data_IF_128558364551
#
_entry.id   IF_128558364551
#
_cell.length_a   1.000
_cell.length_b   1.000
_cell.length_c   1.000
_cell.angle_alpha   90.00
_cell.angle_beta   90.00
_cell.angle_gamma   90.00
#
_symmetry.space_group_name_H-M   'P 1'
#
loop_
_entity.id
_entity.type
_entity.pdbx_description
1 polymer ?
#
# COMPACT_ATOMS: atom_id res chain seq x y z
N UNK A 1 -19.84 -7.12 -9.05
CA UNK A 1 -18.42 -7.83 -8.83
C UNK A 1 -17.55 -8.55 -9.82
N UNK A 2 -17.21 -8.14 -10.71
CA UNK A 2 -16.49 -8.63 -11.91
C UNK A 2 -14.85 -9.52 -11.52
N UNK A 3 -15.17 -10.89 -10.97
CA UNK A 3 -13.81 -11.65 -10.57
C UNK A 3 -13.23 -12.04 -11.80
N UNK A 4 -13.90 -12.20 -12.90
CA UNK A 4 -12.76 -12.70 -13.50
C UNK A 4 -11.19 -11.52 -13.90
N UNK A 5 -11.82 -9.99 -13.99
CA UNK A 5 -10.59 -9.33 -13.35
C UNK A 5 -9.88 -9.15 -12.67
N UNK A 6 -10.61 -8.92 -11.54
CA UNK A 6 -10.02 -9.14 -10.09
C UNK A 6 -8.36 -10.35 -10.26
N UNK A 7 -9.10 -11.71 -11.15
CA UNK A 7 -8.30 -13.09 -10.99
C UNK A 7 -6.67 -12.70 -12.13
N UNK A 8 -7.09 -11.93 -12.86
CA UNK A 8 -6.23 -11.45 -14.06
C UNK A 8 -5.46 -10.56 -13.23
N UNK A 9 -5.87 -9.71 -12.85
CA UNK A 9 -5.33 -8.54 -12.10
C UNK A 9 -4.35 -9.03 -11.24
N UNK A 10 -4.75 -9.99 -10.31
CA UNK A 10 -4.00 -10.49 -9.04
C UNK A 10 -2.83 -11.50 -9.66
N UNK A 11 -2.90 -12.03 -10.60
CA UNK A 11 -1.92 -13.19 -11.35
C UNK A 11 -0.88 -12.09 -12.57
N UNK A 12 -1.39 -11.64 -12.45
CA UNK A 12 0.06 -10.06 -13.42
C UNK A 12 0.60 -9.88 -12.32
N UNK A 13 0.24 -9.30 -10.60
CA UNK A 13 0.45 -8.59 -10.08
C UNK A 13 1.88 -9.99 -9.57
N UNK A 14 1.38 -10.82 -9.63
CA UNK A 14 2.45 -12.38 -9.12
C UNK A 14 2.99 -12.75 -10.18
N UNK A 15 3.01 -11.99 -11.51
CA UNK A 15 3.82 -12.75 -12.61
C UNK A 15 5.52 -13.54 -12.41
N UNK A 16 5.62 -14.79 -13.19
CA UNK A 16 7.12 -14.74 -12.58
C UNK A 16 8.15 -14.06 -12.95
N UNK A 17 9.18 -13.56 -12.24
CA UNK A 17 10.63 -12.82 -12.15
C UNK A 17 9.66 -11.30 -12.28
N UNK A 18 8.63 -10.92 -11.94
CA UNK A 18 8.42 -9.81 -11.66
C UNK A 18 7.77 -9.37 -10.42
N UNK A 19 7.37 -7.82 -9.35
CA UNK A 19 7.40 -7.83 -7.99
C UNK A 19 6.80 -6.76 -7.84
N UNK A 20 6.09 -6.38 -6.57
CA UNK A 20 5.61 -4.61 -6.64
C UNK A 20 6.20 -3.68 -6.05
N UNK A 21 6.63 -3.08 -6.39
CA UNK A 21 7.00 -1.31 -6.25
C UNK A 21 6.26 -1.15 -4.92
N UNK A 22 7.01 -0.56 -3.57
CA UNK A 22 5.67 0.29 -2.92
C UNK A 22 6.38 1.61 -2.91
N UNK A 23 5.82 2.40 -3.77
CA UNK A 23 6.07 3.80 -3.93
C UNK A 23 5.08 4.98 -2.92
N UNK A 24 4.66 4.42 -2.15
CA UNK A 24 3.53 4.98 -1.38
C UNK A 24 3.73 5.53 -0.54
N UNK A 25 4.56 6.21 -0.05
CA UNK A 25 5.57 7.16 1.22
C UNK A 25 4.11 7.74 1.52
N UNK A 26 3.73 8.50 2.34
CA UNK A 26 2.96 9.72 2.48
C UNK A 26 3.33 11.02 2.25
N UNK A 27 3.08 12.15 2.30
CA UNK A 27 3.90 13.57 2.05
C UNK A 27 4.93 13.44 2.92
N UNK A 28 4.62 13.32 4.54
CA UNK A 28 4.98 13.15 5.43
C UNK A 28 6.86 12.51 5.29
N UNK A 29 6.53 11.29 5.30
CA UNK A 29 7.59 9.90 5.24
C UNK A 29 8.62 10.51 3.93
N UNK A 30 7.92 10.82 2.85
CA UNK A 30 8.83 11.23 2.01
C UNK A 30 9.26 12.39 1.85
N UNK A 31 9.04 13.17 2.49
CA UNK A 31 9.55 14.65 2.82
C UNK A 31 10.77 14.30 3.92
N UNK A 32 10.51 13.60 5.13
CA UNK A 32 11.49 13.08 5.70
C UNK A 32 12.91 12.69 5.07
N UNK A 33 12.81 12.23 4.16
CA UNK A 33 13.68 11.01 3.23
C UNK A 33 14.09 11.96 2.50
N UNK A 34 13.61 12.76 1.34
CA UNK A 34 14.05 14.06 0.64
C UNK A 34 14.99 14.80 1.33
N UNK A 35 14.99 15.31 2.80
CA UNK A 35 15.46 15.87 3.90
C UNK A 35 16.67 15.40 4.35
N UNK A 36 16.66 13.99 4.61
CA UNK A 36 17.86 13.42 4.98
C UNK A 36 18.62 12.86 3.96
N UNK A 37 18.93 13.49 2.52
CA UNK A 37 19.40 13.38 1.32
C UNK A 37 19.61 14.28 1.18
N UNK A 38 19.57 15.59 1.76
CA UNK A 38 20.09 17.25 1.84
C UNK A 38 18.98 17.50 -0.06
N UNK A 39 17.99 16.94 -0.09
CA UNK A 39 16.68 17.86 -1.01
C UNK A 39 15.90 18.49 -0.09
N UNK A 40 15.11 19.69 -0.64
CA UNK A 40 14.38 20.22 0.08
C UNK A 40 13.02 19.85 -0.49
N UNK A 41 12.13 19.56 0.37
CA UNK A 41 10.97 18.86 0.43
C UNK A 41 9.70 19.97 -0.52
N UNK A 42 9.63 19.75 -1.81
CA UNK A 42 8.66 19.52 -2.20
C UNK A 42 7.45 19.36 -3.24
N UNK A 43 6.14 19.42 -3.08
CA UNK A 43 5.55 18.31 -4.28
C UNK A 43 6.25 18.01 -5.54
N UNK A 44 6.56 18.69 -6.35
CA UNK A 44 7.30 19.33 -7.24
C UNK A 44 8.42 17.81 -6.89
N UNK A 45 9.48 17.89 -5.76
CA UNK A 45 10.79 17.31 -5.75
C UNK A 45 9.85 16.03 -5.47
N UNK A 46 8.48 15.66 -4.65
CA UNK A 46 8.63 14.19 -4.45
C UNK A 46 7.99 13.78 -5.96
N UNK A 47 7.27 14.16 -7.03
CA UNK A 47 6.81 14.12 -8.24
C UNK A 47 8.08 13.27 -8.78
N UNK A 48 9.09 14.35 -9.02
CA UNK A 48 10.01 14.48 -9.60
C UNK A 48 11.12 12.85 -9.52
N UNK A 49 11.03 12.64 -8.22
CA UNK A 49 11.51 11.11 -7.53
C UNK A 49 10.62 10.64 -8.06
N UNK A 50 9.43 10.40 -7.72
CA UNK A 50 8.75 9.14 -8.81
C UNK A 50 8.36 9.05 -10.10
N UNK A 51 8.52 10.12 -10.70
CA UNK A 51 8.96 10.05 -12.10
C UNK A 51 10.25 9.37 -12.55
N UNK A 52 10.94 9.94 -12.09
CA UNK A 52 12.05 9.04 -12.10
C UNK A 52 12.19 7.76 -11.94
N UNK A 53 11.64 7.34 -11.00
CA UNK A 53 11.43 5.36 -10.55
C UNK A 53 10.74 5.07 -11.77
N UNK A 54 9.52 5.68 -12.18
CA UNK A 54 8.64 4.86 -13.20
C UNK A 54 9.26 4.90 -14.36
N UNK A 55 10.02 6.15 -14.78
CA UNK A 55 10.63 6.14 -16.30
C UNK A 55 12.22 5.51 -16.30
N UNK A 56 12.20 4.56 -15.30
CA UNK A 56 13.53 3.69 -15.21
C UNK A 56 13.19 2.63 -16.45
N UNK A 57 14.34 3.10 -18.02
CA UNK A 57 14.12 1.77 -18.92
C UNK A 57 14.38 0.39 -18.61
N UNK A 58 13.39 -0.82 -18.80
CA UNK A 58 13.19 -1.89 -18.54
C UNK A 58 12.60 -2.08 -17.06
N UNK A 59 12.09 -1.45 -16.72
CA UNK A 59 11.81 -2.06 -15.11
C UNK A 59 10.64 -2.65 -15.19
N UNK A 60 9.67 -2.87 -16.04
CA UNK A 60 8.33 -3.39 -16.78
C UNK A 60 9.08 -4.74 -16.55
N UNK A 61 9.93 -5.43 -16.70
CA UNK A 61 10.64 -6.71 -16.55
C UNK A 61 10.63 -7.56 -15.18
N UNK A 62 10.72 -6.49 -14.34
CA UNK A 62 11.27 -6.51 -12.95
C UNK A 62 9.73 -5.95 -11.70
N UNK A 63 8.98 -5.23 -12.49
CA UNK A 63 7.78 -4.23 -11.96
C UNK A 63 6.66 -5.16 -12.84
N UNK A 64 6.09 -5.48 -11.45
CA UNK A 64 4.43 -5.60 -11.77
C UNK A 64 3.29 -4.90 -11.80
N UNK A 65 3.48 -4.16 -10.64
CA UNK A 65 2.74 -3.18 -10.07
C UNK A 65 3.31 -2.33 -9.08
N UNK A 66 3.18 -1.27 -9.03
CA UNK A 66 3.25 0.00 -8.11
C UNK A 66 2.12 0.26 -7.26
N UNK A 67 2.59 0.64 -5.84
CA UNK A 67 1.51 1.33 -4.86
C UNK A 67 2.09 2.60 -4.87
N UNK A 68 0.90 3.41 -5.30
CA UNK A 68 1.11 4.72 -5.24
C UNK A 68 0.45 5.50 -3.54
N UNK A 69 0.67 6.85 -3.50
CA UNK A 69 0.38 7.31 -2.10
C UNK A 69 -0.75 8.17 -3.14
N UNK A 70 -1.98 8.80 -2.15
CA UNK A 70 -3.01 9.61 -2.89
C UNK A 70 -2.51 10.76 -4.00
N UNK A 71 -1.42 11.75 -3.05
CA UNK A 71 -0.94 12.47 -4.27
C UNK A 71 -0.41 12.26 -5.62
N UNK A 72 0.62 11.13 -5.46
CA UNK A 72 1.60 10.71 -6.60
C UNK A 72 -0.21 10.53 -7.78
N UNK A 73 -1.23 9.32 -6.95
CA UNK A 73 -1.93 8.79 -8.32
C UNK A 73 -2.39 10.03 -8.95
N UNK A 74 -2.79 11.11 -8.57
CA UNK A 74 -3.26 12.41 -9.36
C UNK A 74 -2.05 13.62 -10.28
N UNK A 75 -1.22 13.13 -9.96
CA UNK A 75 0.13 13.97 -10.69
C UNK A 75 0.06 13.34 -12.13
N UNK A 76 1.57 14.22 -13.03
CA UNK A 76 1.67 13.84 -14.08
C UNK A 76 3.21 13.09 -13.97
N UNK A 77 3.41 12.57 -14.98
CA UNK A 77 4.78 12.66 -16.27
C UNK A 77 5.48 14.07 -16.69
N UNK A 78 6.44 13.87 -16.27
CA UNK A 78 6.89 15.03 -17.18
C UNK A 78 6.86 15.39 -18.78
N UNK A 79 6.48 14.44 -19.53
CA UNK A 79 4.93 14.69 -20.13
C UNK A 79 3.75 14.99 -20.25
N UNK A 80 3.77 15.05 -19.29
CA UNK A 80 1.73 15.76 -19.04
C UNK A 80 1.02 14.42 -18.99
N UNK A 81 1.44 13.41 -18.96
CA UNK A 81 0.58 12.32 -19.55
C UNK A 81 0.02 11.50 -17.82
N UNK A 82 -1.09 11.15 -17.42
CA UNK A 82 -1.32 11.16 -15.86
C UNK A 82 -0.30 9.70 -15.28
N UNK A 83 0.30 9.70 -14.29
CA UNK A 83 1.47 8.58 -13.78
C UNK A 83 0.26 7.59 -13.67
N UNK A 84 -0.63 7.06 -13.54
CA UNK A 84 -1.18 6.22 -14.17
C UNK A 84 -1.43 5.13 -15.05
N UNK A 85 -1.55 6.07 -16.18
CA UNK A 85 -1.64 6.07 -17.62
C UNK A 85 -0.83 5.44 -18.79
N UNK A 86 0.48 6.11 -17.61
CA UNK A 86 2.19 5.69 -18.10
C UNK A 86 2.65 4.60 -17.59
N UNK A 87 2.03 4.30 -16.49
CA UNK A 87 2.54 2.52 -16.03
C UNK A 87 1.90 2.09 -17.00
N UNK A 88 0.23 2.24 -17.28
CA UNK A 88 -0.13 0.91 -17.57
C UNK A 88 0.40 0.65 -19.50
N UNK A 89 0.48 1.63 -19.70
CA UNK A 89 1.53 2.07 -21.04
C UNK A 89 2.53 1.41 -20.84
N UNK A 90 3.16 0.72 -19.79
CA UNK A 90 4.42 -0.24 -19.68
C UNK A 90 4.15 -1.40 -18.96
N UNK A 91 3.02 -1.92 -18.94
CA UNK A 91 2.22 -3.03 -18.71
C UNK A 91 2.66 -3.22 -17.15
N UNK A 92 2.32 -1.75 -16.48
CA UNK A 92 2.61 -2.15 -15.06
C UNK A 92 1.24 -1.74 -14.38
N UNK A 93 1.11 -1.97 -13.83
CA UNK A 93 -0.54 -2.10 -12.60
C UNK A 93 -0.68 -0.85 -11.68
N UNK A 94 -1.21 0.29 -11.77
CA UNK A 94 -0.91 1.45 -10.61
C UNK A 94 -2.09 0.47 -9.32
N UNK A 95 -1.13 0.69 -8.33
CA UNK A 95 -2.06 0.53 -7.20
C UNK A 95 -2.31 1.59 -6.45
N UNK A 96 -2.87 1.51 -5.35
CA UNK A 96 -3.23 2.67 -4.12
C UNK A 96 -3.24 1.92 -2.53
N UNK A 97 -2.37 2.89 -2.05
CA UNK A 97 -2.46 3.00 -0.79
C UNK A 97 -4.04 3.51 -0.08
N UNK A 98 -4.96 2.71 0.34
CA UNK A 98 -6.27 3.42 0.86
C UNK A 98 -6.52 3.35 2.26
N UNK A 99 -5.56 2.76 3.11
CA UNK A 99 -5.52 3.13 4.66
C UNK A 99 -4.84 4.72 5.29
N UNK A 100 -5.80 5.62 6.35
CA UNK A 100 -5.29 6.47 6.63
C UNK A 100 -4.24 6.28 7.97
N UNK A 101 -3.42 5.13 8.23
CA UNK A 101 -2.53 5.21 9.02
C UNK A 101 -3.07 4.27 10.53
N UNK A 102 -1.95 3.97 11.08
CA UNK A 102 -2.22 2.91 12.29
C UNK A 102 -2.16 3.93 13.68
N UNK A 103 -3.20 3.91 14.70
CA UNK A 103 -3.36 4.79 15.31
C UNK A 103 -3.31 3.84 16.88
N UNK A 104 -2.93 4.13 17.99
CA UNK A 104 -3.03 3.67 19.14
C UNK A 104 -4.41 2.88 18.99
N UNK A 105 -4.77 1.76 19.92
CA UNK A 105 -5.50 0.91 19.87
C UNK A 105 -6.00 1.32 21.73
N UNK A 106 -7.25 1.51 21.65
CA UNK A 106 -7.67 2.15 22.76
C UNK A 106 -7.74 0.78 23.99
N UNK A 107 -7.29 1.09 25.44
CA UNK A 107 -6.86 0.55 26.27
C UNK A 107 -6.52 -1.03 26.02
N UNK A 108 -5.42 -1.25 24.93
CA UNK A 108 -4.63 -2.13 24.62
C UNK A 108 -2.76 -1.25 24.09
N UNK A 109 -2.21 -0.66 25.57
CA UNK A 109 -1.07 -0.05 25.63
C UNK A 109 -0.06 -0.79 24.63
N UNK A 110 0.73 -0.47 23.83
CA UNK A 110 1.50 -0.40 22.72
C UNK A 110 1.45 -0.82 21.56
N UNK A 111 0.24 -1.42 21.45
CA UNK A 111 -0.81 -2.00 20.21
C UNK A 111 -0.95 -1.35 19.45
N UNK A 112 -1.58 -1.55 18.05
CA UNK A 112 -2.48 -0.75 16.85
C UNK A 112 -3.05 -1.06 16.38
N UNK A 113 -4.29 0.12 16.16
CA UNK A 113 -5.09 -0.12 14.78
C UNK A 113 -5.36 0.67 13.93
N UNK A 114 -5.68 0.26 12.13
CA UNK A 114 -5.26 0.54 11.40
C UNK A 114 -6.84 1.72 10.89
N UNK A 115 -6.61 2.44 10.35
CA UNK A 115 -8.28 3.35 10.22
C UNK A 115 -8.08 3.47 9.05
N UNK A 116 -9.48 4.40 8.35
CA UNK A 116 -9.51 4.48 6.48
C UNK A 116 -11.00 3.71 6.01
N UNK A 117 -11.62 2.86 7.09
CA UNK A 117 -12.68 2.01 6.42
C UNK A 117 -14.14 3.45 6.44
N UNK A 118 -14.11 4.96 6.93
CA UNK A 118 -14.94 5.56 6.83
C UNK A 118 -14.16 6.39 5.05
N UNK A 119 -15.92 6.81 4.19
CA UNK A 119 -15.71 7.00 2.48
C UNK A 119 -14.87 5.88 2.03
N UNK A 120 -14.40 4.72 2.75
CA UNK A 120 -13.56 4.14 1.17
C UNK A 120 -14.29 3.58 0.15
N UNK A 121 -15.04 3.28 -0.07
CA UNK A 121 -16.09 3.23 -1.33
C UNK A 121 -15.84 3.64 -2.10
N UNK A 122 -16.60 4.80 -1.58
CA UNK A 122 -16.71 6.16 -2.53
C UNK A 122 -14.76 6.88 -3.10
N UNK A 123 -13.58 6.60 -2.34
CA UNK A 123 -12.51 6.49 -2.54
C UNK A 123 -12.31 5.63 -3.30
N UNK A 124 -12.53 4.36 -3.40
CA UNK A 124 -12.15 3.46 -4.24
C UNK A 124 -12.85 3.18 -5.75
N UNK A 125 -13.92 3.64 -5.77
CA UNK A 125 -14.53 4.19 -6.88
C UNK A 125 -13.58 5.57 -7.73
N UNK A 126 -13.39 6.47 -7.25
CA UNK A 126 -12.73 7.68 -7.35
C UNK A 126 -10.94 7.15 -8.14
N UNK A 127 -10.66 5.83 -7.07
CA UNK A 127 -9.35 5.51 -7.89
C UNK A 127 -9.30 4.39 -8.66
N UNK A 128 -10.23 3.58 -8.72
CA UNK A 128 -10.24 2.85 -9.81
C UNK A 128 -10.56 3.65 -10.87
N UNK A 129 -11.16 4.73 -11.24
CA UNK A 129 -11.74 5.97 -11.95
C UNK A 129 -10.13 5.95 -12.54
N UNK A 130 -9.64 6.29 -11.69
CA UNK A 130 -7.77 6.81 -12.14
C UNK A 130 -6.88 6.42 -12.74
N UNK A 131 -7.27 5.01 -12.93
CA UNK A 131 -6.69 3.45 -13.30
C UNK A 131 -6.09 2.41 -12.65
N UNK A 132 -6.58 2.78 -11.28
CA UNK A 132 -5.98 1.52 -9.95
C UNK A 132 -6.52 0.55 -10.52
N UNK A 133 -6.03 -0.89 -9.92
CA UNK A 133 -6.09 -1.88 -10.37
C UNK A 133 -6.28 -3.14 -8.92
N UNK A 134 -5.01 -2.39 -7.90
CA UNK A 134 -5.21 -2.67 -6.58
C UNK A 134 -5.10 -1.76 -5.22
N UNK A 135 -4.84 -2.38 -4.35
CA UNK A 135 -5.41 -1.36 -2.82
C UNK A 135 -4.47 -2.08 -1.98
N UNK A 136 -3.79 -0.95 -1.63
CA UNK A 136 -3.36 -1.55 0.06
C UNK A 136 -3.48 -1.10 1.63
N UNK A 137 -3.65 -2.12 1.85
CA UNK A 137 -3.98 -1.67 3.52
C UNK A 137 -2.98 -2.46 4.79
N UNK A 138 -2.64 -1.34 5.33
CA UNK A 138 -1.11 -2.25 6.16
C UNK A 138 -1.54 -1.88 7.91
N UNK A 139 -1.72 -3.06 8.24
CA UNK A 139 -1.89 -3.53 9.39
C UNK A 139 -0.47 -3.51 10.50
N UNK A 140 -0.65 -3.00 11.71
CA UNK A 140 0.93 -3.66 12.21
C UNK A 140 0.65 -3.53 13.58
N UNK A 141 1.22 -4.73 13.78
CA UNK A 141 1.38 -5.85 15.06
C UNK A 141 2.44 -5.70 15.46
N UNK A 142 2.26 -5.17 16.94
CA UNK A 142 3.58 -5.41 17.62
C UNK A 142 3.85 -6.67 18.09
N UNK A 143 4.82 -6.49 18.31
CA UNK A 143 5.96 -8.23 18.98
C UNK A 143 6.41 -7.70 20.73
N UNK A 144 5.48 -8.20 21.88
CA UNK A 144 6.23 -8.16 23.24
C UNK A 144 5.59 -9.38 23.93
N UNK A 145 6.19 -8.96 25.41
CA UNK A 145 5.89 -10.22 26.21
C UNK A 145 4.37 -10.96 26.26
N UNK A 146 3.39 -9.48 26.24
CA UNK A 146 2.10 -10.02 26.19
C UNK A 146 1.15 -9.75 25.39
N UNK A 147 2.10 -8.73 24.16
CA UNK A 147 1.45 -8.33 22.61
C UNK A 147 1.77 -9.31 22.04
N UNK A 148 1.16 -9.46 20.61
CA UNK A 148 -0.19 -9.27 20.62
C UNK A 148 -1.47 -9.72 21.37
N UNK A 149 -2.42 -8.47 21.65
CA UNK A 149 -3.61 -9.34 22.36
C UNK A 149 -4.21 -9.99 21.18
N UNK A 150 -5.24 -10.62 21.74
CA UNK A 150 -6.29 -11.39 21.02
C UNK A 150 -7.43 -10.15 20.27
N UNK A 151 -7.61 -8.66 20.98
CA UNK A 151 -8.25 -7.97 20.86
C UNK A 151 -7.31 -7.17 19.39
N UNK A 152 -5.94 -7.14 19.39
CA UNK A 152 -5.76 -6.41 18.70
C UNK A 152 -5.58 -7.00 17.50
N UNK A 153 -5.11 -8.35 17.06
CA UNK A 153 -5.76 -9.60 16.55
C UNK A 153 -7.21 -9.14 15.80
N UNK A 154 -8.17 -9.57 16.78
CA UNK A 154 -9.41 -9.21 16.09
C UNK A 154 -9.90 -8.10 15.15
N UNK A 155 -9.61 -6.91 15.80
CA UNK A 155 -9.49 -5.47 15.18
C UNK A 155 -9.12 -5.59 14.12
N UNK A 156 -8.07 -5.37 14.16
CA UNK A 156 -6.90 -5.38 13.09
C UNK A 156 -7.59 -6.42 11.39
N UNK A 157 -8.18 -7.52 11.85
CA UNK A 157 -8.28 -8.82 11.11
C UNK A 157 -9.69 -8.38 10.23
N UNK A 158 -10.77 -8.08 11.12
CA UNK A 158 -11.80 -7.05 10.69
C UNK A 158 -11.69 -6.27 9.67
N UNK A 159 -11.06 -5.10 10.58
CA UNK A 159 -10.38 -4.12 8.99
C UNK A 159 -10.28 -4.46 8.29
N UNK A 160 -8.99 -5.37 7.66
CA UNK A 160 -8.60 -5.66 6.96
C UNK A 160 -9.93 -6.08 5.89
N UNK A 161 -10.68 -7.05 6.92
CA UNK A 161 -11.81 -8.05 5.93
C UNK A 161 -12.73 -7.07 5.13
N UNK A 162 -12.85 -6.30 5.81
CA UNK A 162 -13.81 -5.30 5.52
C UNK A 162 -13.22 -4.82 4.36
N UNK A 163 -12.12 -3.98 4.59
CA UNK A 163 -11.12 -2.98 3.29
C UNK A 163 -11.30 -4.03 1.87
N UNK A 164 -10.98 -5.39 2.45
CA UNK A 164 -11.40 -6.24 1.21
C UNK A 164 -12.02 -6.41 0.33
N UNK A 165 -13.10 -6.90 1.05
CA UNK A 165 -14.69 -6.81 0.33
C UNK A 165 -15.01 -5.44 -0.69
N UNK A 166 -14.60 -4.29 0.44
CA UNK A 166 -15.09 -2.95 -0.17
C UNK A 166 -14.18 -2.78 -1.53
N UNK A 167 -12.95 -2.75 -1.27
CA UNK A 167 -12.11 -2.76 -2.52
C UNK A 167 -12.23 -4.04 -3.90
N UNK A 168 -12.39 -5.20 -3.62
CA UNK A 168 -13.22 -6.13 -4.28
C UNK A 168 -14.32 -5.75 -4.96
N UNK A 169 -15.29 -5.56 -4.16
CA UNK A 169 -16.38 -4.79 -4.45
C UNK A 169 -16.53 -3.36 -6.12
N UNK A 170 -15.52 -2.77 -5.92
CA UNK A 170 -15.28 -1.35 -6.43
C UNK A 170 -14.21 -2.19 -7.65
N UNK A 171 -13.71 -3.10 -8.09
CA UNK A 171 -12.98 -3.98 -8.80
C UNK A 171 -11.11 -3.25 -8.85
N UNK A 172 -10.78 -3.45 -7.06
CA UNK A 172 -9.41 -3.44 -6.76
C UNK A 172 -9.17 -4.68 -5.79
N UNK A 173 -8.24 -5.05 -6.59
CA UNK A 173 -7.60 -6.27 -5.62
C UNK A 173 -6.94 -5.86 -4.48
N UNK A 174 -7.25 -6.42 -3.14
CA UNK A 174 -6.71 -6.28 -2.18
C UNK A 174 -5.66 -6.63 -1.97
N UNK A 175 -4.15 -6.05 -1.50
CA UNK A 175 -3.20 -6.11 -0.86
C UNK A 175 -3.33 -6.08 0.79
N UNK A 176 -3.29 -7.18 1.34
CA UNK A 176 -3.65 -7.22 2.65
C UNK A 176 -1.75 -7.45 3.41
N UNK A 177 -1.57 -6.48 3.94
CA UNK A 177 -0.57 -6.38 4.95
C UNK A 177 -0.19 -6.02 6.78
N UNK A 178 -0.49 -7.33 6.91
CA UNK A 178 -0.21 -7.52 8.53
C UNK A 178 0.86 -7.48 9.06
N UNK A 179 1.30 -6.37 8.82
CA UNK A 179 3.18 -6.32 9.21
C UNK A 179 3.25 -6.50 10.60
N UNK A 180 3.65 -7.78 11.30
CA UNK A 180 4.54 -8.48 12.34
C UNK A 180 5.81 -7.48 12.76
N UNK A 181 6.16 -6.57 13.62
CA UNK A 181 7.15 -6.02 13.88
C UNK A 181 8.40 -6.94 14.53
N UNK A 182 9.29 -6.84 13.91
CA UNK A 182 10.39 -7.27 14.22
C UNK A 182 11.42 -6.42 15.19
N UNK A 183 11.32 -7.16 16.83
CA UNK A 183 11.74 -5.82 17.78
C UNK A 183 12.67 -6.68 18.05
N UNK A 184 13.46 -6.72 19.07
CA UNK A 184 15.26 -7.36 19.06
C UNK A 184 15.07 -7.82 19.96
N UNK A 185 13.59 -8.31 21.03
CA UNK A 185 13.81 -8.67 22.16
C UNK A 185 13.46 -10.08 22.11
N UNK A 186 12.62 -10.79 20.92
CA UNK A 186 12.48 -12.09 20.74
C UNK A 186 13.10 -13.19 19.40
N UNK A 187 12.75 -14.68 20.39
CA UNK A 187 13.61 -15.11 18.76
C UNK A 187 12.44 -15.33 17.55
N UNK A 188 12.87 -16.11 16.76
CA UNK A 188 12.04 -16.77 15.71
C UNK A 188 11.56 -17.45 15.68
N UNK A 189 11.46 -18.42 16.94
CA UNK A 189 9.76 -19.16 17.39
C UNK A 189 8.59 -18.31 17.79
N UNK A 190 9.14 -17.64 18.48
CA UNK A 190 8.16 -16.47 18.81
C UNK A 190 7.59 -15.46 17.82
N UNK A 191 7.97 -15.05 16.66
CA UNK A 191 7.63 -14.52 15.33
C UNK A 191 7.09 -15.25 14.37
N UNK A 192 7.45 -16.93 14.52
CA UNK A 192 6.69 -17.40 13.55
C UNK A 192 5.50 -18.18 14.71
N UNK A 193 5.28 -18.01 15.69
CA UNK A 193 4.16 -18.46 16.60
C UNK A 193 2.84 -17.37 16.77
N UNK A 194 3.75 -16.10 16.44
CA UNK A 194 2.35 -14.78 15.93
C UNK A 194 2.01 -14.36 14.96
N UNK A 195 2.90 -15.23 14.29
CA UNK A 195 2.30 -15.00 12.48
C UNK A 195 1.63 -16.31 11.51
N UNK A 196 2.21 -17.05 12.48
CA UNK A 196 0.82 -18.56 12.01
C UNK A 196 -0.53 -18.82 12.79
#
# INVERSE_FOLDING_TARGET
MDTMMLEENANKLVSPGRGILAADESTGTMSSRLQGVGVDPSEEARRSYRANLFATPGCEAAVSGVILFDETIRQMMDDGTPIPDYMVAQDILPGIKVDTGAHPLANHDGEKITEGLDGLRTRCIEYFNMGARFAKWRAVITIADDIPSQACISANAHAVARCSAICQEQGLVPFIEPVVLMNVNHDALRDYSVTA
#
